data_IF_062379607928
#
_entry.id   IF_062379607928
#
_cell.length_a   1.000
_cell.length_b   1.000
_cell.length_c   1.000
_cell.angle_alpha   90.00
_cell.angle_beta   90.00
_cell.angle_gamma   90.00
#
_symmetry.space_group_name_H-M   'P 1'
#
loop_
_entity.id
_entity.type
_entity.pdbx_description
1 polymer ?
#
# COMPACT_ATOMS: atom_id res chain seq x y z
N UNK A 1 -9.39 6.32 13.11
CA UNK A 1 -8.06 6.08 12.19
C UNK A 1 -7.30 5.25 12.73
N UNK A 2 -7.49 4.27 11.64
CA UNK A 2 -6.04 3.53 12.02
C UNK A 2 -4.86 3.61 11.34
N UNK A 3 -3.85 4.25 12.05
CA UNK A 3 -2.71 5.11 11.66
C UNK A 3 -2.17 3.67 11.41
N UNK A 4 -1.52 2.93 10.32
CA UNK A 4 -0.37 2.10 10.27
C UNK A 4 1.02 2.93 10.19
N UNK A 5 1.76 1.85 10.54
CA UNK A 5 3.15 2.87 10.72
C UNK A 5 4.48 1.55 10.10
N UNK A 6 5.60 2.42 9.48
CA UNK A 6 6.40 1.64 9.13
C UNK A 6 6.70 0.23 10.23
N UNK A 7 7.05 -1.44 9.12
CA UNK A 7 7.06 -2.56 10.04
C UNK A 7 6.04 -3.12 10.09
N UNK A 8 4.72 -2.66 10.01
CA UNK A 8 3.24 -3.35 10.21
C UNK A 8 3.04 -4.39 9.14
N UNK A 9 2.60 -5.21 9.39
CA UNK A 9 1.94 -6.48 8.53
C UNK A 9 0.79 -6.03 8.22
N UNK A 10 0.44 -5.95 6.76
CA UNK A 10 -0.97 -5.50 6.64
C UNK A 10 -1.70 -6.51 5.57
N UNK A 11 -2.63 -6.91 5.70
CA UNK A 11 -3.47 -7.03 4.59
C UNK A 11 -4.09 -5.90 3.48
N UNK A 12 -4.12 -5.89 2.31
CA UNK A 12 -4.86 -5.10 1.81
C UNK A 12 -5.21 -5.76 -0.10
N UNK A 13 -5.72 -4.31 -0.89
CA UNK A 13 -6.15 -5.52 -1.85
C UNK A 13 -4.77 -4.57 -2.97
N UNK A 14 -4.49 -5.69 -3.49
CA UNK A 14 -3.69 -5.12 -4.53
C UNK A 14 -4.56 -4.30 -5.70
N UNK A 15 -4.03 -3.57 -6.26
CA UNK A 15 -4.60 -2.59 -7.72
C UNK A 15 -3.53 -3.11 -8.69
N UNK A 16 -3.88 -3.80 -9.79
CA UNK A 16 -3.02 -3.97 -10.69
C UNK A 16 -2.78 -5.24 -11.17
N UNK A 17 -3.45 -6.47 -10.39
CA UNK A 17 -2.99 -7.78 -10.72
C UNK A 17 -3.68 -8.11 -12.54
N UNK A 18 -2.27 -8.64 -12.71
CA UNK A 18 -2.57 -8.69 -14.32
C UNK A 18 -3.17 -10.22 -14.66
N UNK A 19 -4.46 -10.36 -13.97
CA UNK A 19 -5.51 -11.11 -14.48
C UNK A 19 -6.80 -10.74 -14.47
N UNK A 20 -7.93 -10.44 -15.68
CA UNK A 20 -8.83 -10.11 -15.51
C UNK A 20 -9.71 -10.70 -14.83
N UNK A 21 -10.31 -10.53 -13.81
CA UNK A 21 -10.65 -10.89 -12.33
C UNK A 21 -10.04 -10.76 -11.06
N UNK A 22 -9.26 -9.58 -10.74
CA UNK A 22 -9.25 -9.58 -9.56
C UNK A 22 -9.80 -8.68 -8.72
N UNK A 23 -10.77 -8.17 -8.89
CA UNK A 23 -11.56 -7.03 -8.07
C UNK A 23 -11.40 -7.62 -6.61
N UNK A 24 -10.92 -8.79 -6.58
CA UNK A 24 -10.65 -8.79 -4.65
C UNK A 24 -9.85 -9.89 -4.12
N UNK A 25 -8.67 -9.72 -4.70
CA UNK A 25 -7.56 -10.00 -4.48
C UNK A 25 -6.93 -9.64 -3.02
N UNK A 26 -7.15 -9.81 -2.36
CA UNK A 26 -6.44 -9.61 -1.17
C UNK A 26 -4.69 -10.09 -1.02
N UNK A 27 -3.95 -9.06 -0.74
CA UNK A 27 -2.57 -9.62 -0.42
C UNK A 27 -2.12 -8.87 0.71
N UNK A 28 -1.05 -9.69 1.14
CA UNK A 28 -0.27 -9.71 2.41
C UNK A 28 0.63 -8.93 2.59
N UNK A 29 1.26 -7.57 2.87
CA UNK A 29 2.78 -6.86 2.64
C UNK A 29 2.99 -6.41 3.82
N UNK A 30 4.18 -5.73 4.20
CA UNK A 30 4.48 -5.30 5.01
C UNK A 30 4.45 -3.75 4.68
N UNK A 31 4.42 -2.40 5.62
CA UNK A 31 4.65 -1.28 5.71
C UNK A 31 5.63 -0.93 5.77
N UNK A 32 5.97 -0.25 4.33
CA UNK A 32 7.88 -0.13 4.47
C UNK A 32 8.18 1.70 5.42
N UNK A 33 7.19 2.38 4.61
CA UNK A 33 7.08 3.92 4.95
C UNK A 33 5.13 4.40 5.02
N UNK A 34 6.02 5.70 5.43
CA UNK A 34 4.02 6.37 5.48
C UNK A 34 4.13 7.71 5.10
N UNK A 35 3.95 7.86 3.65
CA UNK A 35 3.72 9.07 3.37
C UNK A 35 2.61 10.05 3.79
N UNK A 36 2.81 11.11 4.01
CA UNK A 36 1.84 12.31 4.43
C UNK A 36 1.65 13.20 3.57
N UNK A 37 2.76 13.81 2.86
CA UNK A 37 2.93 14.47 1.18
C UNK A 37 3.45 13.98 0.19
N UNK A 38 3.08 14.38 -0.80
CA UNK A 38 3.12 14.15 -2.36
C UNK A 38 4.83 13.86 -2.30
N UNK A 39 4.73 12.51 -2.57
CA UNK A 39 6.25 12.16 -2.95
C UNK A 39 6.45 10.92 -3.96
N UNK A 40 7.40 10.67 -4.20
CA UNK A 40 7.57 9.20 -5.57
C UNK A 40 7.44 8.47 -4.47
N UNK A 41 6.97 7.22 -4.58
CA UNK A 41 7.42 6.16 -3.75
C UNK A 41 7.12 4.86 -4.64
N UNK A 42 7.68 3.65 -4.11
CA UNK A 42 7.81 2.13 -4.57
C UNK A 42 8.60 2.48 -5.96
N UNK A 43 9.36 0.89 -6.08
CA UNK A 43 10.11 1.13 -7.28
C UNK A 43 9.84 2.00 -9.03
N UNK A 44 8.66 1.48 -8.96
CA UNK A 44 8.25 2.61 -10.50
C UNK A 44 8.48 4.16 -10.17
N UNK A 45 8.99 4.42 -8.77
CA UNK A 45 8.93 5.92 -8.76
C UNK A 45 7.44 6.75 -8.69
N UNK A 46 6.84 6.35 -8.63
CA UNK A 46 4.87 7.08 -8.86
C UNK A 46 5.11 7.83 -7.73
N UNK A 47 4.60 8.74 -8.14
CA UNK A 47 4.44 10.32 -7.27
C UNK A 47 2.99 9.39 -6.75
N UNK A 48 3.27 9.43 -5.29
CA UNK A 48 2.11 9.12 -4.33
C UNK A 48 1.75 10.19 -4.18
N UNK A 49 -0.22 10.73 -4.71
CA UNK A 49 -0.21 11.89 -4.20
C UNK A 49 -1.17 11.88 -2.70
N UNK A 50 0.03 11.91 -1.79
CA UNK A 50 -0.60 11.71 -0.19
C UNK A 50 -0.71 13.00 0.62
N UNK A 51 -1.54 13.12 1.26
CA UNK A 51 -1.69 14.93 2.21
C UNK A 51 -1.88 14.04 3.60
N UNK A 52 -2.24 15.13 4.28
CA UNK A 52 -1.93 14.68 6.11
C UNK A 52 -3.69 13.60 6.18
N UNK A 53 -4.55 14.37 5.27
CA UNK A 53 -5.90 13.80 5.19
C UNK A 53 -5.84 12.26 4.38
N UNK A 54 -5.04 12.48 3.78
CA UNK A 54 -5.26 11.01 3.15
C UNK A 54 -3.96 10.51 2.71
N UNK A 55 -2.98 9.87 3.99
CA UNK A 55 -1.97 9.74 3.80
C UNK A 55 -1.57 8.30 2.51
N UNK A 56 -0.42 7.63 2.63
CA UNK A 56 -0.07 6.60 1.31
C UNK A 56 0.89 6.12 2.54
N UNK A 57 0.58 4.64 2.55
CA UNK A 57 1.50 3.34 3.20
C UNK A 57 2.25 2.69 1.69
N UNK A 58 3.64 3.02 1.81
CA UNK A 58 4.01 2.39 0.74
C UNK A 58 4.66 0.88 1.69
N UNK A 59 3.64 -0.10 1.37
CA UNK A 59 3.31 -1.77 0.83
C UNK A 59 4.22 -2.51 0.05
N UNK A 60 5.17 -3.13 0.72
CA UNK A 60 5.92 -3.91 0.01
C UNK A 60 5.39 -5.07 0.14
N UNK A 61 5.04 -5.58 -1.28
CA UNK A 61 3.91 -7.26 -1.13
C UNK A 61 4.84 -8.32 -0.67
N UNK A 62 4.33 -9.11 -0.21
CA UNK A 62 5.17 -10.23 0.57
C UNK A 62 5.04 -11.42 -0.43
N UNK A 63 4.46 -11.23 -1.80
CA UNK A 63 4.40 -12.50 -3.11
C UNK A 63 5.10 -11.94 -4.08
N UNK A 64 5.54 -10.70 -4.45
CA UNK A 64 6.10 -9.72 -5.48
C UNK A 64 7.75 -9.57 -5.17
N UNK A 65 7.93 -8.92 -3.75
CA UNK A 65 8.68 -8.46 -3.39
C UNK A 65 8.55 -7.04 -3.53
N UNK A 66 7.68 -6.35 -4.32
CA UNK A 66 7.18 -4.93 -4.73
C UNK A 66 6.80 -4.31 -3.99
N UNK A 67 7.29 -3.05 -4.17
CA UNK A 67 6.87 -1.78 -2.87
C UNK A 67 5.79 -1.04 -3.80
N UNK A 68 4.83 -0.79 -2.80
CA UNK A 68 3.77 0.38 -4.05
C UNK A 68 3.00 1.18 -3.00
N UNK A 69 2.50 2.44 -2.83
CA UNK A 69 1.81 3.05 -2.53
C UNK A 69 0.22 3.22 -2.16
N UNK A 70 -0.04 2.52 -1.51
CA UNK A 70 -1.61 2.22 -1.06
C UNK A 70 -2.49 3.10 -0.58
N UNK A 71 -3.83 3.73 -0.74
CA UNK A 71 -4.47 4.46 0.56
C UNK A 71 -4.87 3.02 1.50
N UNK A 72 -4.93 4.23 2.65
CA UNK A 72 -5.42 3.31 4.17
C UNK A 72 -6.66 2.91 3.57
N UNK A 73 -7.41 3.27 2.96
CA UNK A 73 -8.93 2.84 2.38
C UNK A 73 -8.67 1.01 1.73
N UNK A 74 -7.62 1.00 1.33
CA UNK A 74 -7.33 -0.36 0.48
C UNK A 74 -6.76 -1.42 1.54
N UNK A 75 -6.32 -0.78 2.89
CA UNK A 75 -5.94 -1.61 3.69
C UNK A 75 -7.23 -2.49 4.39
N UNK A 76 -7.37 -3.55 4.66
CA UNK A 76 -8.43 -4.29 5.08
C UNK A 76 -8.35 -4.80 7.23
N UNK A 77 -6.67 -4.68 7.16
CA UNK A 77 -6.73 -4.66 8.31
C UNK A 77 -5.03 -5.07 8.51
N UNK A 78 -4.48 -5.32 10.05
CA UNK A 78 -3.35 -5.76 10.27
C UNK A 78 -3.29 -7.38 10.57
N UNK A 79 -2.21 -7.78 10.05
CA UNK A 79 -2.23 -8.98 10.80
C UNK A 79 -1.15 -9.23 12.13
#
# INVERSE_FOLDING_TARGET
MVAYKAGDRVKYHAVGGRSSGTDTSTTTGEIVDVLTEPQPAGETGVTAKATEDEPRYLIRNDNTGKETAYKGTNILGKC
#
